data_IF_142007070336
#
_entry.id   IF_142007070336
#
_cell.length_a   1.000
_cell.length_b   1.000
_cell.length_c   1.000
_cell.angle_alpha   90.00
_cell.angle_beta   90.00
_cell.angle_gamma   90.00
#
_symmetry.space_group_name_H-M   'P 1'
#
loop_
_entity.id
_entity.type
_entity.pdbx_description
1 polymer ?
#
# COMPACT_ATOMS: atom_id res chain seq x y z
N UNK A 1 -24.80 -0.58 3.01
CA UNK A 1 -24.52 0.30 2.76
C UNK A 1 -23.09 0.48 2.88
N UNK A 2 -22.16 -0.23 3.54
CA UNK A 2 -20.67 -0.29 3.85
C UNK A 2 -20.25 -1.38 3.04
N UNK A 3 -20.89 -2.43 3.06
CA UNK A 3 -20.48 -4.23 2.22
C UNK A 3 -20.72 -3.66 0.82
N UNK A 4 -21.86 -2.66 0.29
CA UNK A 4 -21.65 -2.61 -1.19
C UNK A 4 -20.94 -2.11 -1.82
N UNK A 5 -20.35 -1.15 -0.45
CA UNK A 5 -18.99 0.32 -1.23
C UNK A 5 -18.12 -0.74 -1.27
N UNK A 6 -17.94 -1.82 -0.14
CA UNK A 6 -16.83 -2.53 -0.58
C UNK A 6 -16.82 -3.76 -1.31
N UNK A 7 -17.83 -4.15 -2.11
CA UNK A 7 -18.11 -4.94 -2.82
C UNK A 7 -17.73 -4.31 -3.95
N UNK A 8 -17.99 -3.19 -4.71
CA UNK A 8 -17.75 -2.13 -5.58
C UNK A 8 -16.31 -1.80 -5.38
N UNK A 9 -15.35 -1.56 -4.49
CA UNK A 9 -14.12 -1.27 -4.62
C UNK A 9 -12.78 -2.52 -4.95
N UNK A 10 -13.93 -4.03 -4.55
CA UNK A 10 -12.81 -5.40 -5.02
C UNK A 10 -12.94 -5.25 -6.03
N UNK A 11 -14.10 -4.80 -6.69
CA UNK A 11 -14.54 -5.15 -7.90
C UNK A 11 -13.73 -4.32 -9.24
N UNK A 12 -13.68 -2.88 -8.83
CA UNK A 12 -12.61 -1.83 -9.31
C UNK A 12 -10.97 -2.29 -9.36
N UNK A 13 -10.77 -2.53 -7.95
CA UNK A 13 -9.22 -3.16 -7.79
C UNK A 13 -8.69 -4.10 -8.49
N UNK A 14 -9.86 -5.31 -8.97
CA UNK A 14 -9.55 -6.26 -9.83
C UNK A 14 -9.33 -6.31 -10.86
N UNK A 15 -10.27 -5.12 -11.83
CA UNK A 15 -10.49 -5.08 -13.00
C UNK A 15 -9.44 -3.94 -13.35
N UNK A 16 -8.62 -3.45 -12.20
CA UNK A 16 -7.20 -2.32 -12.44
C UNK A 16 -6.50 -3.00 -12.64
N UNK A 17 -6.19 -4.17 -12.06
CA UNK A 17 -4.75 -4.94 -11.81
C UNK A 17 -4.86 -5.88 -13.13
N UNK A 18 -6.14 -6.38 -13.56
CA UNK A 18 -6.60 -6.87 -14.41
C UNK A 18 -5.76 -6.11 -16.23
N UNK A 19 -6.02 -4.85 -16.04
CA UNK A 19 -5.67 -4.16 -17.01
C UNK A 19 -3.88 -3.97 -16.91
N UNK A 20 -3.23 -4.00 -15.81
CA UNK A 20 -2.16 -3.68 -15.70
C UNK A 20 -1.35 -5.05 -16.08
N UNK A 21 -2.04 -6.53 -15.99
CA UNK A 21 -1.58 -7.23 -16.54
C UNK A 21 -1.83 -7.89 -17.78
N UNK A 22 -2.63 -7.04 -18.41
CA UNK A 22 -3.09 -7.27 -19.93
C UNK A 22 -1.85 -6.86 -20.99
N UNK A 23 -1.34 -8.12 -21.54
CA UNK A 23 -0.41 -8.30 -22.49
C UNK A 23 0.72 -8.46 -21.78
N UNK A 24 0.95 -8.73 -20.74
CA UNK A 24 2.31 -9.54 -19.93
C UNK A 24 1.77 -10.93 -19.77
N UNK A 25 0.71 -11.33 -19.31
CA UNK A 25 0.10 -12.86 -18.87
C UNK A 25 -1.12 -13.18 -19.70
N UNK A 26 -1.26 -14.47 -20.07
CA UNK A 26 -2.22 -15.29 -20.96
C UNK A 26 -3.49 -14.39 -20.03
N UNK A 27 -4.54 -14.38 -20.60
CA UNK A 27 -5.68 -14.02 -19.89
C UNK A 27 -6.22 -14.85 -18.81
N UNK A 28 -6.27 -16.02 -18.84
CA UNK A 28 -6.37 -17.11 -17.41
C UNK A 28 -5.09 -16.89 -16.00
N UNK A 29 -4.49 -16.61 -16.55
CA UNK A 29 -3.35 -16.37 -15.63
C UNK A 29 -3.62 -14.48 -15.14
N UNK A 30 -3.74 -13.61 -15.97
CA UNK A 30 -4.31 -12.68 -15.43
C UNK A 30 -5.39 -12.41 -14.89
N UNK A 31 -6.54 -12.92 -14.71
CA UNK A 31 -7.63 -13.15 -14.02
C UNK A 31 -7.23 -13.84 -12.59
N UNK A 32 -6.40 -14.77 -12.52
CA UNK A 32 -6.32 -15.62 -11.76
C UNK A 32 -5.18 -14.46 -10.40
N UNK A 33 -4.17 -14.14 -10.87
CA UNK A 33 -3.43 -12.44 -10.59
C UNK A 33 -3.98 -11.77 -9.60
N UNK A 34 -5.20 -10.94 -10.53
CA UNK A 34 -5.69 -9.81 -10.40
C UNK A 34 -6.76 -10.52 -8.61
N UNK A 35 -7.31 -11.61 -8.76
CA UNK A 35 -8.42 -11.57 -7.95
C UNK A 35 -7.05 -12.05 -6.83
N UNK A 36 -6.29 -12.92 -6.67
CA UNK A 36 -5.05 -12.90 -5.26
C UNK A 36 -5.08 -11.73 -4.94
N UNK A 37 -4.50 -10.54 -6.02
CA UNK A 37 -3.77 -9.23 -5.58
C UNK A 37 -5.21 -8.33 -4.92
N UNK A 38 -6.71 -8.67 -4.99
CA UNK A 38 -7.69 -8.00 -4.70
C UNK A 38 -8.36 -9.12 -3.76
N UNK A 39 -8.49 -10.08 -3.14
CA UNK A 39 -9.55 -10.32 -2.26
C UNK A 39 -8.71 -10.02 -0.95
N UNK A 40 -7.86 -9.44 -0.81
CA UNK A 40 -7.04 -9.25 0.59
C UNK A 40 -6.88 -10.32 1.58
N UNK A 41 -6.08 -11.46 0.67
CA UNK A 41 -4.77 -12.01 1.15
C UNK A 41 -4.01 -11.76 2.07
N UNK A 42 -3.46 -10.87 1.90
CA UNK A 42 -2.74 -9.65 2.40
C UNK A 42 -3.35 -8.56 2.83
N UNK A 43 -2.56 -8.43 4.09
CA UNK A 43 -3.00 -6.58 4.56
C UNK A 43 -1.66 -5.93 3.69
N UNK A 44 -2.17 -4.38 3.99
CA UNK A 44 -1.54 -3.37 2.90
C UNK A 44 0.57 -2.92 2.84
N UNK A 45 0.79 -3.77 3.92
CA UNK A 45 2.17 -3.34 4.42
C UNK A 45 2.86 -5.05 4.72
N UNK A 46 2.18 -6.09 3.82
CA UNK A 46 2.56 -7.25 3.78
C UNK A 46 3.85 -7.27 2.56
N UNK A 47 5.31 -6.92 2.69
CA UNK A 47 6.12 -7.57 1.55
C UNK A 47 5.81 -8.80 0.75
N UNK A 48 5.54 -8.29 -0.70
CA UNK A 48 5.83 -9.66 -0.64
C UNK A 48 7.15 -10.08 -1.85
N UNK A 49 8.21 -11.25 -0.88
CA UNK A 49 9.11 -11.30 -1.63
C UNK A 49 9.27 -11.90 -2.91
N UNK A 50 10.97 -11.95 -3.16
CA UNK A 50 10.91 -12.19 -4.72
C UNK A 50 10.73 -14.00 -4.40
N UNK A 51 11.03 -14.63 -3.75
CA UNK A 51 10.28 -15.59 -3.98
C UNK A 51 8.58 -16.45 -3.91
N UNK A 52 7.97 -15.54 -3.07
CA UNK A 52 6.58 -15.68 -3.25
C UNK A 52 5.99 -14.68 -4.23
N UNK A 53 6.91 -14.06 -4.95
CA UNK A 53 6.45 -13.37 -6.57
C UNK A 53 6.88 -14.04 -7.37
N UNK A 54 7.73 -15.32 -7.59
CA UNK A 54 7.60 -16.22 -8.28
C UNK A 54 7.30 -17.52 -8.09
N UNK A 55 6.88 -17.37 -7.08
CA UNK A 55 6.12 -18.60 -6.96
C UNK A 55 4.15 -18.71 -7.30
N UNK A 56 4.33 -16.98 -7.20
CA UNK A 56 2.69 -16.66 -7.62
C UNK A 56 2.69 -16.75 -9.42
N UNK A 57 3.75 -16.56 -10.08
CA UNK A 57 4.27 -16.59 -10.94
C UNK A 57 4.18 -15.14 -11.58
N UNK A 58 4.62 -14.52 -11.12
CA UNK A 58 5.07 -13.22 -11.47
C UNK A 58 6.21 -13.03 -12.01
N UNK A 59 6.29 -12.21 -13.53
CA UNK A 59 7.75 -11.92 -14.15
C UNK A 59 8.68 -11.31 -13.42
N UNK A 60 9.44 -11.34 -12.13
CA UNK A 60 10.29 -11.07 -11.46
C UNK A 60 12.02 -11.50 -11.67
N UNK A 61 12.53 -10.71 -11.53
CA UNK A 61 14.10 -10.86 -11.42
C UNK A 61 14.96 -9.91 -10.35
N UNK A 62 15.78 -11.20 -10.13
CA UNK A 62 16.50 -10.50 -9.12
C UNK A 62 17.92 -10.22 -9.59
N UNK A 63 17.95 -10.11 -10.74
CA UNK A 63 19.22 -9.73 -11.56
C UNK A 63 19.23 -7.77 -11.49
N UNK A 64 20.26 -7.25 -10.54
CA UNK A 64 20.52 -5.92 -10.57
C UNK A 64 21.94 -5.42 -11.14
N UNK A 65 21.93 -5.01 -12.10
CA UNK A 65 22.70 -4.54 -12.40
C UNK A 65 24.28 -3.69 -11.69
N UNK A 66 25.33 -3.89 -12.10
CA UNK A 66 26.14 -3.32 -10.51
C UNK A 66 26.19 -1.62 -10.50
N UNK A 67 25.88 -1.29 -11.97
CA UNK A 67 25.84 0.41 -11.94
C UNK A 67 24.84 0.91 -10.91
N UNK A 68 23.64 0.29 -10.56
CA UNK A 68 22.50 0.50 -9.99
C UNK A 68 23.01 0.54 -8.50
N UNK A 69 23.92 -0.50 -7.81
CA UNK A 69 24.81 -0.72 -6.86
C UNK A 69 25.63 0.53 -6.40
N UNK A 70 25.93 1.32 -7.60
CA UNK A 70 26.96 2.26 -7.35
C UNK A 70 26.01 3.75 -7.11
N UNK A 71 24.84 4.02 -8.18
CA UNK A 71 23.68 5.19 -8.20
C UNK A 71 23.46 4.80 -6.74
N UNK A 72 22.89 3.92 -6.24
CA UNK A 72 22.23 4.02 -4.19
C UNK A 72 23.53 4.30 -3.32
N UNK A 73 24.85 4.02 -3.79
CA UNK A 73 25.69 4.16 -2.93
C UNK A 73 26.36 6.25 -2.48
N UNK A 74 25.55 6.50 -3.70
CA UNK A 74 25.79 7.79 -4.26
C UNK A 74 24.12 8.43 -3.08
N UNK A 75 23.43 8.16 -3.14
CA UNK A 75 22.36 8.67 -2.09
C UNK A 75 22.05 7.59 -0.61
N UNK A 76 22.95 7.47 0.22
CA UNK A 76 22.71 6.67 1.37
C UNK A 76 21.66 7.20 2.05
N UNK A 77 20.90 6.60 2.66
CA UNK A 77 19.77 6.61 3.33
C UNK A 77 20.04 7.18 4.58
N UNK A 78 19.68 8.81 4.99
CA UNK A 78 19.78 9.36 5.82
C UNK A 78 19.44 8.30 7.38
N UNK A 79 20.70 7.76 8.37
CA UNK A 79 20.05 6.99 9.12
C UNK A 79 19.74 7.53 10.10
N UNK A 80 18.94 9.11 10.18
CA UNK A 80 18.05 9.75 11.18
C UNK A 80 17.04 8.69 11.29
N UNK A 81 16.96 8.35 12.53
CA UNK A 81 15.69 7.86 13.22
C UNK A 81 15.08 9.12 13.71
N UNK A 82 14.91 10.13 13.26
CA UNK A 82 14.11 11.49 13.82
C UNK A 82 12.43 10.47 13.45
N UNK A 83 11.95 10.18 14.29
CA UNK A 83 10.14 9.67 14.08
C UNK A 83 9.48 10.73 13.38
N UNK A 84 8.77 10.65 12.08
CA UNK A 84 8.57 11.44 11.37
C UNK A 84 7.12 12.16 11.59
N UNK A 85 7.09 11.53 13.47
CA UNK A 85 6.10 11.78 13.95
C UNK A 85 6.68 12.23 15.63
N UNK A 86 6.41 13.65 15.63
CA UNK A 86 6.94 14.03 17.51
C UNK A 86 5.42 13.92 17.48
N UNK A 87 5.49 12.94 18.75
CA UNK A 87 4.03 13.23 19.93
C UNK A 87 4.06 14.18 20.42
N UNK A 88 3.38 15.25 20.59
CA UNK A 88 2.82 15.90 21.73
C UNK A 88 1.98 15.37 22.53
N UNK A 89 3.07 15.47 24.01
CA UNK A 89 2.30 14.39 24.95
C UNK A 89 1.02 15.07 25.55
N UNK A 90 0.71 15.97 24.88
CA UNK A 90 -0.75 16.72 25.34
C UNK A 90 -2.07 16.43 24.13
N UNK A 91 -2.94 15.62 24.70
CA UNK A 91 -3.91 15.73 23.99
C UNK A 91 -4.74 17.04 23.69
N UNK A 92 -4.95 17.84 22.48
CA UNK A 92 -5.59 18.81 21.94
C UNK A 92 -7.03 18.37 21.97
N UNK A 93 -7.55 18.76 23.47
CA UNK A 93 -9.32 18.46 23.50
C UNK A 93 -9.87 19.59 23.19
N UNK A 94 -10.11 19.66 21.82
CA UNK A 94 -11.18 20.24 21.23
C UNK A 94 -12.93 20.23 22.06
N UNK A 95 -12.99 20.35 23.10
CA UNK A 95 -14.19 20.56 23.69
C UNK A 95 -15.09 21.50 23.32
N UNK A 96 -16.70 21.81 23.57
CA UNK A 96 -16.97 22.89 22.75
C UNK A 96 -17.47 23.42 23.99
N UNK A 97 -17.33 24.98 23.51
CA UNK A 97 -16.86 26.21 24.61
C UNK A 97 -18.44 26.50 24.39
N UNK A 98 -19.26 26.01 25.42
CA UNK A 98 -20.55 26.64 25.65
C UNK A 98 -20.45 27.86 26.92
N UNK A 99 -20.34 29.29 26.11
CA UNK A 99 -20.52 30.45 26.69
C UNK A 99 -21.78 30.73 26.97
N UNK A 100 -22.11 30.41 28.52
CA UNK A 100 -23.54 30.92 28.60
C UNK A 100 -22.97 31.67 30.22
N UNK A 101 -23.44 32.65 30.35
CA UNK A 101 -23.34 33.38 32.03
C UNK A 101 -24.00 35.12 31.30
N UNK A 102 -25.11 34.94 31.15
CA UNK A 102 -26.09 36.23 32.18
C UNK A 102 -24.89 36.64 33.83
N UNK A 103 -24.93 37.48 34.39
CA UNK A 103 -25.86 37.96 35.56
C UNK A 103 -25.23 40.00 35.03
N UNK A 104 -25.55 40.46 34.73
CA UNK A 104 -26.29 41.99 36.08
C UNK A 104 -27.52 42.75 35.08
#
# INVERSE_FOLDING_TARGET
MLADIGKKAMAQLKKQVGSLLEGRYPPDKAEELATILSEGRWTHDYPITYEEATALGLNVSNNIPPEFYQLMSLYPQPVRQQPSVEYLPIPRFRGPTNQKSEKN
#
